data_IF_230737598697
#
_entry.id   IF_230737598697
#
_cell.length_a   1.000
_cell.length_b   1.000
_cell.length_c   1.000
_cell.angle_alpha   90.00
_cell.angle_beta   90.00
_cell.angle_gamma   90.00
#
_symmetry.space_group_name_H-M   'P 1'
#
loop_
_entity.id
_entity.type
_entity.pdbx_description
1 polymer ?
#
# COMPACT_ATOMS: atom_id res chain seq x y z
N UNK A 1 -23.76 -27.29 -30.38
CA UNK A 1 -24.70 -27.09 -29.59
C UNK A 1 -25.39 -25.53 -29.32
N UNK A 2 -26.45 -25.14 -29.45
CA UNK A 2 -27.13 -23.98 -29.51
C UNK A 2 -27.39 -23.56 -27.66
N UNK A 3 -27.02 -22.67 -27.10
CA UNK A 3 -26.70 -21.80 -25.67
C UNK A 3 -27.43 -21.09 -26.02
N UNK A 4 -28.66 -20.76 -25.09
CA UNK A 4 -29.78 -19.72 -25.31
C UNK A 4 -29.64 -19.44 -23.99
N UNK A 5 -30.38 -18.35 -24.00
CA UNK A 5 -30.32 -17.35 -22.98
C UNK A 5 -31.43 -17.77 -21.43
N UNK A 6 -31.96 -19.07 -21.49
CA UNK A 6 -32.78 -19.48 -20.44
C UNK A 6 -31.70 -20.10 -19.23
N UNK A 7 -30.73 -20.31 -19.73
CA UNK A 7 -29.43 -20.78 -18.95
C UNK A 7 -28.42 -20.18 -18.14
N UNK A 8 -28.66 -18.82 -18.46
CA UNK A 8 -27.98 -17.93 -17.34
C UNK A 8 -29.21 -17.51 -16.28
N UNK A 9 -28.82 -18.20 -15.15
CA UNK A 9 -29.73 -17.90 -13.79
C UNK A 9 -29.24 -16.61 -13.46
N UNK A 10 -30.62 -15.88 -13.65
CA UNK A 10 -30.72 -14.31 -12.64
C UNK A 10 -30.87 -15.05 -11.57
N UNK A 11 -30.08 -13.75 -10.82
CA UNK A 11 -29.73 -13.88 -9.35
C UNK A 11 -30.96 -13.16 -8.81
N UNK A 12 -31.86 -12.47 -9.37
CA UNK A 12 -33.23 -12.13 -8.78
C UNK A 12 -34.00 -13.09 -8.71
N UNK A 13 -34.68 -14.59 -9.08
CA UNK A 13 -35.27 -15.47 -9.53
C UNK A 13 -35.50 -16.16 -7.80
N UNK A 14 -34.55 -16.12 -7.17
CA UNK A 14 -34.20 -16.32 -5.72
C UNK A 14 -35.48 -15.91 -4.54
N UNK A 15 -36.61 -16.14 -4.94
CA UNK A 15 -37.25 -15.79 -3.62
C UNK A 15 -37.17 -15.90 -2.44
N UNK A 16 -36.21 -16.39 -1.43
CA UNK A 16 -35.89 -16.58 -0.58
C UNK A 16 -34.51 -15.73 0.48
N UNK A 17 -35.39 -15.51 1.15
CA UNK A 17 -34.39 -14.15 2.26
C UNK A 17 -33.23 -13.63 2.06
N UNK A 18 -33.24 -11.93 2.51
CA UNK A 18 -32.37 -11.33 2.33
C UNK A 18 -30.90 -11.75 3.61
N UNK A 19 -30.72 -13.21 3.36
CA UNK A 19 -29.91 -13.58 4.05
C UNK A 19 -28.66 -13.97 3.45
N UNK A 20 -28.61 -13.41 2.37
CA UNK A 20 -27.28 -13.65 1.12
C UNK A 20 -25.88 -12.53 1.34
N UNK A 21 -26.35 -11.01 1.39
CA UNK A 21 -25.39 -10.15 1.87
C UNK A 21 -25.16 -10.47 3.44
N UNK A 22 -24.09 -11.04 3.64
CA UNK A 22 -23.21 -11.11 5.01
C UNK A 22 -22.91 -9.98 4.91
N UNK A 23 -23.67 -8.79 5.60
CA UNK A 23 -22.94 -7.88 5.99
C UNK A 23 -21.29 -8.26 6.88
N UNK A 24 -20.56 -8.01 5.54
CA UNK A 24 -19.11 -8.07 6.29
C UNK A 24 -18.82 -7.80 7.46
N UNK A 25 -18.88 -8.03 8.43
CA UNK A 25 -18.58 -7.49 9.54
C UNK A 25 -17.58 -6.48 9.14
N UNK A 26 -17.46 -5.47 10.30
CA UNK A 26 -16.61 -4.26 10.27
C UNK A 26 -15.12 -4.74 9.82
N UNK A 27 -14.50 -5.85 8.92
CA UNK A 27 -12.97 -6.18 8.79
C UNK A 27 -12.43 -5.31 7.66
N UNK A 28 -11.38 -4.89 8.25
CA UNK A 28 -10.87 -3.59 7.47
C UNK A 28 -10.76 -4.29 5.44
N UNK A 29 -11.61 -3.70 4.95
CA UNK A 29 -11.91 -3.85 3.56
C UNK A 29 -10.73 -3.08 2.42
N UNK A 30 -9.82 -4.33 2.34
CA UNK A 30 -9.01 -4.22 1.03
C UNK A 30 -9.07 -4.65 -0.18
N UNK A 31 -9.50 -3.92 -1.16
CA UNK A 31 -9.50 -4.13 -2.84
C UNK A 31 -8.72 -3.53 -3.64
N UNK A 32 -7.54 -3.84 -4.33
CA UNK A 32 -6.84 -3.24 -5.07
C UNK A 32 -6.65 -4.09 -6.59
N UNK A 33 -7.12 -3.05 -7.74
CA UNK A 33 -6.81 -3.74 -9.38
C UNK A 33 -5.53 -2.82 -9.88
N UNK A 34 -4.42 -3.36 -10.09
CA UNK A 34 -3.19 -3.00 -10.71
C UNK A 34 -2.46 -3.44 -11.96
N UNK A 35 -2.72 -2.77 -12.98
CA UNK A 35 -2.63 -2.80 -14.15
C UNK A 35 -1.01 -2.97 -14.46
N UNK A 36 -0.36 -3.32 -15.29
CA UNK A 36 0.81 -3.70 -16.04
C UNK A 36 1.17 -2.86 -17.09
N UNK A 37 1.37 -2.15 -17.72
CA UNK A 37 1.36 -1.88 -18.90
C UNK A 37 2.86 -1.57 -19.73
N UNK A 38 3.12 -1.85 -20.67
CA UNK A 38 4.22 -1.66 -21.91
C UNK A 38 3.95 -1.78 -23.29
N UNK A 39 3.82 -0.57 -24.04
CA UNK A 39 3.58 -0.60 -25.30
C UNK A 39 2.40 -0.75 -25.44
N UNK A 40 1.87 -1.42 -26.70
CA UNK A 40 0.43 -1.88 -26.39
C UNK A 40 0.00 -3.18 -25.64
N UNK A 41 1.02 -3.71 -24.81
CA UNK A 41 0.42 -4.75 -23.61
C UNK A 41 0.06 -4.44 -22.20
N UNK A 42 -0.84 -5.10 -22.17
CA UNK A 42 -1.80 -4.74 -20.77
C UNK A 42 -1.56 -6.07 -19.99
N UNK A 43 -1.39 -6.40 -18.58
CA UNK A 43 -1.76 -7.34 -17.34
C UNK A 43 -1.99 -6.77 -16.28
N UNK A 44 -2.84 -7.94 -15.55
CA UNK A 44 -3.38 -7.22 -14.58
C UNK A 44 -3.32 -8.06 -13.02
N UNK A 45 -2.73 -7.36 -11.93
CA UNK A 45 -2.89 -7.91 -10.59
C UNK A 45 -4.40 -7.59 -9.84
N UNK A 46 -4.55 -8.33 -8.64
CA UNK A 46 -5.95 -8.22 -8.25
C UNK A 46 -5.13 -8.70 -6.48
N UNK A 47 -5.57 -7.75 -5.90
CA UNK A 47 -5.14 -8.00 -4.47
C UNK A 47 -6.47 -7.87 -3.52
N UNK A 48 -6.62 -8.47 -2.58
CA UNK A 48 -7.96 -8.10 -1.76
C UNK A 48 -7.88 -9.01 -0.55
N UNK A 49 -8.79 -8.29 0.19
CA UNK A 49 -8.59 -8.80 1.56
C UNK A 49 -10.16 -10.00 2.09
N UNK A 50 -9.58 -11.37 2.81
CA UNK A 50 -10.79 -11.75 2.89
C UNK A 50 -10.27 -12.63 4.20
N UNK A 51 -10.65 -12.56 5.62
CA UNK A 51 -10.51 -12.90 6.75
C UNK A 51 -10.55 -14.84 6.75
N UNK A 52 -11.27 -15.33 5.74
CA UNK A 52 -10.90 -16.81 5.24
C UNK A 52 -9.71 -17.43 4.56
N UNK A 53 -8.77 -16.14 4.13
CA UNK A 53 -8.00 -16.40 3.28
C UNK A 53 -6.80 -16.75 4.33
N UNK A 54 -5.86 -17.74 3.62
CA UNK A 54 -4.92 -18.42 4.22
C UNK A 54 -3.94 -18.41 4.31
N UNK A 55 -2.39 -18.38 4.62
CA UNK A 55 -1.28 -17.62 4.48
C UNK A 55 -0.58 -18.59 3.30
N UNK A 56 -1.12 -20.36 2.75
CA UNK A 56 -0.45 -20.55 1.74
C UNK A 56 -2.07 -20.15 0.02
N UNK A 57 -1.55 -21.19 -0.54
CA UNK A 57 -2.41 -20.94 -1.98
C UNK A 57 -4.05 -21.66 -1.15
N UNK A 58 -4.72 -21.29 -1.85
CA UNK A 58 -5.89 -21.56 -1.53
C UNK A 58 -7.51 -21.41 -2.74
N UNK A 59 -8.68 -21.42 -2.32
CA UNK A 59 -9.65 -21.27 -2.88
C UNK A 59 -9.72 -19.74 -3.61
N UNK A 60 -9.49 -19.07 -2.55
CA UNK A 60 -9.45 -17.32 -2.66
C UNK A 60 -8.61 -16.82 -3.53
N UNK A 61 -7.37 -17.86 -3.80
CA UNK A 61 -6.44 -17.28 -5.06
C UNK A 61 -6.81 -18.20 -6.68
N UNK A 62 -6.77 -16.85 -7.24
CA UNK A 62 -6.28 -17.12 -8.47
C UNK A 62 -4.90 -17.29 -9.30
N UNK A 63 -4.70 -19.07 -10.01
CA UNK A 63 -3.16 -19.18 -10.59
C UNK A 63 -3.42 -18.34 -11.53
N UNK A 64 -1.50 -18.13 -11.61
CA UNK A 64 -1.64 -16.79 -13.65
C UNK A 64 -1.67 -18.07 -14.43
N UNK A 65 -2.35 -17.62 -15.41
CA UNK A 65 -2.09 -17.82 -16.86
C UNK A 65 -1.28 -17.60 -17.23
N UNK A 66 -0.13 -18.18 -17.26
CA UNK A 66 1.02 -17.92 -17.99
C UNK A 66 0.95 -17.70 -19.61
N UNK A 67 1.55 -16.57 -20.27
CA UNK A 67 1.89 -16.47 -21.74
C UNK A 67 3.22 -16.45 -21.98
N UNK A 68 3.75 -17.49 -23.37
CA UNK A 68 5.00 -17.22 -23.56
C UNK A 68 5.04 -16.15 -23.88
N UNK A 69 6.14 -15.50 -23.61
CA UNK A 69 6.74 -13.85 -24.34
C UNK A 69 5.74 -13.01 -23.59
N UNK A 70 5.14 -13.20 -22.79
CA UNK A 70 3.99 -12.41 -22.59
C UNK A 70 3.79 -11.34 -21.48
N UNK A 71 3.80 -9.79 -21.66
CA UNK A 71 3.96 -9.23 -20.40
C UNK A 71 3.22 -9.98 -19.16
N UNK A 72 3.47 -9.58 -18.25
CA UNK A 72 3.06 -10.02 -16.36
C UNK A 72 3.48 -9.70 -15.57
N UNK A 73 2.50 -9.80 -14.66
CA UNK A 73 2.07 -9.34 -13.40
C UNK A 73 1.73 -10.10 -12.62
N UNK A 74 1.95 -10.36 -11.74
CA UNK A 74 2.04 -11.51 -10.53
C UNK A 74 2.75 -11.20 -8.97
N UNK A 75 1.67 -11.95 -7.99
CA UNK A 75 2.97 -12.46 -6.72
C UNK A 75 2.78 -13.96 -7.04
N UNK A 76 3.37 -14.52 -5.45
CA UNK A 76 3.67 -15.71 -5.49
C UNK A 76 3.40 -16.02 -4.15
N UNK A 77 3.25 -17.24 -4.04
CA UNK A 77 2.78 -17.65 -2.54
C UNK A 77 3.62 -19.57 -3.01
N UNK A 78 4.33 -19.93 -2.30
CA UNK A 78 5.03 -20.49 -2.76
C UNK A 78 5.75 -20.99 -4.33
N UNK A 79 5.61 -22.06 -5.01
CA UNK A 79 6.14 -21.95 -5.97
C UNK A 79 4.91 -21.36 -7.13
N UNK A 80 3.76 -20.99 -6.51
CA UNK A 80 2.52 -20.59 -7.44
C UNK A 80 2.73 -19.26 -7.76
N UNK A 81 2.44 -18.48 -8.75
CA UNK A 81 2.10 -17.61 -9.05
C UNK A 81 0.88 -16.94 -9.39
N UNK A 82 0.29 -16.02 -8.62
CA UNK A 82 -0.41 -15.73 -8.29
C UNK A 82 -1.59 -14.53 -8.69
N UNK A 83 -2.64 -14.19 -9.99
CA UNK A 83 -2.97 -13.21 -10.49
C UNK A 83 -4.27 -12.02 -9.90
N UNK A 84 -5.00 -12.79 -8.55
CA UNK A 84 -5.77 -12.71 -8.08
C UNK A 84 -5.23 -12.91 -6.07
N UNK A 85 -4.74 -12.28 -5.30
CA UNK A 85 -4.36 -12.73 -4.24
C UNK A 85 -5.19 -12.62 -3.34
N UNK A 86 -5.76 -13.21 -2.19
CA UNK A 86 -6.52 -13.21 -1.28
C UNK A 86 -5.41 -13.54 0.24
N UNK A 87 -5.43 -12.14 0.87
CA UNK A 87 -4.81 -11.93 1.80
C UNK A 87 -5.71 -11.99 2.77
N UNK A 88 -5.41 -12.76 4.26
CA UNK A 88 -6.11 -12.62 5.51
C UNK A 88 -5.88 -11.36 6.23
N UNK A 89 -6.32 -10.38 7.08
CA UNK A 89 -6.80 -9.43 7.25
C UNK A 89 -4.84 -9.01 8.10
N UNK A 90 -4.43 -10.51 9.03
CA UNK A 90 -3.64 -10.23 9.79
C UNK A 90 -2.01 -10.05 9.13
N UNK A 91 -2.05 -10.74 7.67
CA UNK A 91 -1.44 -10.46 6.88
C UNK A 91 -0.57 -8.81 6.06
N UNK A 92 -1.77 -8.26 6.55
CA UNK A 92 -2.03 -6.31 5.68
C UNK A 92 -0.58 -5.71 6.78
N UNK A 93 -0.57 -6.13 7.81
CA UNK A 93 1.15 -5.78 8.50
C UNK A 93 2.00 -6.08 7.56
N UNK A 94 2.00 -7.10 6.77
CA UNK A 94 3.34 -8.01 5.77
C UNK A 94 3.52 -7.38 4.28
N UNK A 95 4.69 -6.83 3.54
CA UNK A 95 4.81 -6.42 2.43
C UNK A 95 4.47 -7.68 1.48
N UNK A 96 3.90 -7.22 0.17
CA UNK A 96 3.82 -8.26 -0.98
C UNK A 96 4.60 -7.95 -1.95
N UNK A 97 5.64 -8.83 -2.41
CA UNK A 97 6.27 -8.54 -4.22
C UNK A 97 5.65 -8.81 -4.52
N UNK A 98 5.87 -8.28 -5.68
CA UNK A 98 5.50 -7.41 -6.73
C UNK A 98 6.15 -8.30 -8.13
N UNK A 99 6.06 -9.19 -8.80
CA UNK A 99 6.80 -9.89 -9.94
C UNK A 99 6.58 -9.25 -11.39
N UNK A 100 7.36 -9.16 -11.99
CA UNK A 100 6.92 -8.64 -13.61
C UNK A 100 7.84 -9.31 -14.64
N UNK A 101 7.31 -9.83 -15.62
CA UNK A 101 8.31 -10.80 -16.45
C UNK A 101 7.58 -9.26 -17.39
N UNK A 102 8.85 -9.12 -18.20
CA UNK A 102 9.08 -7.97 -19.20
C UNK A 102 9.67 -8.91 -20.20
N UNK A 103 8.82 -8.72 -21.57
CA UNK A 103 9.30 -9.24 -23.01
C UNK A 103 10.19 -8.55 -23.91
N UNK A 104 10.02 -7.16 -23.52
CA UNK A 104 10.89 -6.55 -24.39
C UNK A 104 10.99 -5.31 -23.33
N UNK A 105 12.89 -5.19 -23.25
CA UNK A 105 13.39 -3.78 -22.64
C UNK A 105 12.70 -2.47 -23.08
N UNK A 106 12.25 -1.85 -22.48
CA UNK A 106 11.65 -0.33 -22.48
C UNK A 106 10.89 0.42 -21.06
N UNK A 107 10.08 1.25 -21.75
CA UNK A 107 9.31 2.01 -20.89
C UNK A 107 8.25 1.45 -20.27
N UNK A 108 7.99 1.19 -18.88
CA UNK A 108 6.00 0.42 -18.52
C UNK A 108 6.04 1.37 -17.40
N UNK A 109 4.52 0.78 -17.18
CA UNK A 109 3.89 1.68 -16.01
C UNK A 109 3.04 0.93 -15.51
N UNK A 110 3.08 0.97 -13.75
CA UNK A 110 2.35 0.11 -12.73
C UNK A 110 0.81 1.51 -12.65
N UNK A 111 -0.18 0.94 -13.24
CA UNK A 111 -1.37 2.17 -12.72
C UNK A 111 -2.23 1.38 -11.69
N UNK A 112 -2.67 1.78 -11.45
CA UNK A 112 -4.35 1.62 -10.32
C UNK A 112 -5.00 2.09 -11.01
N UNK A 113 -6.18 0.63 -11.50
CA UNK A 113 -7.60 1.10 -11.87
C UNK A 113 -8.73 1.28 -10.78
N UNK A 114 -8.24 0.42 -9.59
CA UNK A 114 -9.42 0.53 -8.28
C UNK A 114 -8.32 0.51 -7.15
N UNK A 115 -9.12 1.13 -6.37
CA UNK A 115 -8.16 0.87 -4.61
C UNK A 115 -9.41 1.13 -3.99
N UNK A 116 -9.74 0.15 -3.04
CA UNK A 116 -10.75 0.58 -1.98
C UNK A 116 -9.92 -0.29 -1.14
N UNK A 117 -10.04 0.74 0.11
CA UNK A 117 -9.18 0.53 1.25
C UNK A 117 -10.47 1.25 2.82
N UNK A 118 -10.27 1.00 3.54
CA UNK A 118 -11.15 1.02 4.85
C UNK A 118 -10.06 1.54 6.07
N UNK A 119 -9.66 2.70 6.21
CA UNK A 119 -9.28 3.58 7.05
C UNK A 119 -7.08 2.74 7.14
N UNK A 120 -6.58 3.02 5.50
CA UNK A 120 -5.62 2.74 5.28
C UNK A 120 -4.73 3.25 4.42
N UNK A 121 -3.79 2.99 3.99
CA UNK A 121 -2.65 3.70 2.74
C UNK A 121 -1.85 2.11 2.17
N UNK A 122 -1.85 2.49 1.09
CA UNK A 122 -0.94 1.71 0.33
C UNK A 122 0.20 2.26 -0.70
N UNK A 123 0.85 1.58 -0.27
CA UNK A 123 2.68 2.40 -1.41
C UNK A 123 3.11 1.22 -2.02
N UNK A 124 3.59 1.53 -3.07
CA UNK A 124 4.76 0.63 -3.83
C UNK A 124 5.95 1.27 -3.68
N UNK A 125 6.72 0.19 -3.13
CA UNK A 125 8.01 0.76 -3.16
C UNK A 125 8.60 0.27 -4.54
N UNK A 126 9.52 0.91 -5.69
CA UNK A 126 10.36 0.55 -5.94
C UNK A 126 12.15 0.60 -5.54
N UNK A 127 12.68 -0.43 -5.18
CA UNK A 127 13.91 -0.90 -4.49
C UNK A 127 15.17 -0.62 -5.41
N UNK A 128 14.96 -0.08 -6.78
CA UNK A 128 15.88 -0.29 -7.49
C UNK A 128 16.02 1.58 -8.06
N UNK A 129 14.83 2.24 -7.41
CA UNK A 129 15.09 3.57 -7.70
C UNK A 129 14.67 4.45 -6.60
N UNK A 130 14.68 3.71 -4.96
CA UNK A 130 14.83 3.68 -3.85
C UNK A 130 13.41 4.93 -3.28
N UNK A 131 12.69 4.42 -4.61
CA UNK A 131 11.17 5.58 -4.21
C UNK A 131 9.74 4.38 -3.87
N UNK A 132 9.30 5.54 -2.91
CA UNK A 132 8.04 5.22 -2.03
C UNK A 132 6.81 5.75 -3.25
N UNK A 133 5.87 5.32 -3.74
CA UNK A 133 4.86 6.04 -4.10
C UNK A 133 3.52 5.53 -3.53
N UNK A 134 3.08 6.31 -3.02
CA UNK A 134 1.79 6.35 -2.07
C UNK A 134 0.84 6.15 -3.62
N UNK A 135 -0.06 5.00 -3.69
CA UNK A 135 -1.23 4.49 -4.21
C UNK A 135 -2.71 5.36 -4.17
N UNK A 136 -3.04 6.27 -5.24
CA UNK A 136 -4.44 6.19 -5.36
C UNK A 136 -5.04 5.67 -6.25
N UNK A 137 -6.67 6.03 -6.65
CA UNK A 137 -7.30 5.38 -7.95
C UNK A 137 -6.65 6.52 -9.25
N UNK A 138 -6.46 5.82 -10.28
CA UNK A 138 -5.23 6.54 -10.95
C UNK A 138 -4.38 7.15 -10.95
N UNK A 139 -3.33 6.56 -10.12
CA UNK A 139 -2.13 6.57 -9.83
C UNK A 139 -1.39 5.92 -10.99
N UNK A 140 -0.70 6.35 -12.03
CA UNK A 140 0.00 5.93 -12.88
C UNK A 140 1.82 6.17 -12.38
N UNK A 141 2.57 5.15 -12.24
CA UNK A 141 3.88 4.89 -11.64
C UNK A 141 4.59 4.70 -12.96
N UNK A 142 5.40 5.28 -14.06
CA UNK A 142 6.16 4.87 -14.91
C UNK A 142 7.72 4.61 -14.89
N UNK A 143 7.98 3.43 -15.08
CA UNK A 143 9.87 3.36 -14.96
C UNK A 143 10.36 2.71 -16.11
N UNK A 144 11.62 2.42 -16.34
CA UNK A 144 12.38 1.98 -17.19
C UNK A 144 12.33 0.57 -16.54
N UNK A 145 12.34 -0.65 -17.47
CA UNK A 145 12.58 -1.67 -17.44
C UNK A 145 13.53 -2.73 -18.06
N UNK A 146 14.79 -3.69 -17.97
CA UNK A 146 14.84 -4.22 -18.74
C UNK A 146 13.59 -5.70 -19.24
N UNK A 147 14.50 -6.20 -20.26
CA UNK A 147 13.27 -6.94 -20.49
C UNK A 147 14.24 -8.29 -19.53
N UNK A 148 13.03 -9.89 -19.02
CA UNK A 148 13.56 -10.05 -18.11
C UNK A 148 12.42 -10.30 -16.92
N UNK A 149 12.59 -11.23 -15.78
CA UNK A 149 12.29 -11.18 -14.59
C UNK A 149 12.98 -10.26 -13.84
N UNK A 150 11.67 -9.64 -13.01
CA UNK A 150 12.17 -8.39 -11.86
C UNK A 150 10.88 -8.38 -11.00
N UNK A 151 11.66 -9.72 -9.92
CA UNK A 151 10.85 -10.41 -8.73
C UNK A 151 11.14 -9.46 -7.71
N UNK A 152 12.32 -8.82 -7.49
CA UNK A 152 12.80 -8.03 -6.30
C UNK A 152 12.66 -6.64 -6.25
N UNK A 153 12.31 -6.21 -6.91
CA UNK A 153 12.07 -4.59 -7.62
C UNK A 153 11.22 -3.93 -6.64
N UNK A 154 9.90 -4.42 -6.87
CA UNK A 154 8.27 -4.29 -6.34
C UNK A 154 7.97 -4.45 -5.19
N UNK A 155 8.05 -3.85 -4.49
CA UNK A 155 7.29 -4.42 -3.19
C UNK A 155 5.56 -3.43 -2.90
N UNK A 156 4.46 -4.10 -2.69
CA UNK A 156 3.20 -3.36 -1.96
C UNK A 156 3.31 -3.76 -0.45
N UNK A 157 3.48 -2.24 -0.29
CA UNK A 157 2.86 -2.16 1.40
C UNK A 157 1.95 -1.54 2.29
N UNK A 158 1.15 -2.25 2.88
CA UNK A 158 -0.69 -2.08 3.40
C UNK A 158 -0.04 -1.47 4.51
N UNK A 159 -0.73 -0.38 4.93
CA UNK A 159 -0.99 0.13 6.16
C UNK A 159 -2.35 0.47 6.47
N UNK A 160 -2.40 -0.61 7.32
CA UNK A 160 -4.15 -0.57 8.21
C UNK A 160 -4.15 0.68 9.05
N UNK A 161 -5.09 1.38 9.16
CA UNK A 161 -5.28 2.38 10.56
C UNK A 161 -6.54 1.47 11.37
N UNK A 162 -6.20 1.39 12.54
CA UNK A 162 -6.86 0.24 13.35
C UNK A 162 -7.81 1.45 14.44
N UNK A 163 -9.28 1.41 13.55
CA UNK A 163 -9.72 2.77 13.63
C UNK A 163 -10.87 2.07 15.41
N UNK A 164 -10.60 1.06 15.99
CA UNK A 164 -10.48 0.62 17.25
C UNK A 164 -9.91 1.36 18.42
N UNK A 165 -8.99 1.76 18.09
CA UNK A 165 -7.87 2.45 18.71
C UNK A 165 -8.05 4.21 18.06
N UNK A 166 -8.19 4.97 19.40
CA UNK A 166 -8.45 6.23 19.02
C UNK A 166 -7.42 6.72 17.63
N UNK A 167 -7.63 7.02 16.47
CA UNK A 167 -6.71 7.54 15.75
C UNK A 167 -7.16 8.73 15.90
N UNK A 168 -5.60 9.47 16.39
CA UNK A 168 -5.47 11.06 16.80
C UNK A 168 -5.01 11.38 15.44
N UNK A 169 -6.37 11.32 14.57
CA UNK A 169 -5.76 12.24 13.17
C UNK A 169 -6.14 13.35 13.92
N UNK A 170 -4.91 14.13 14.56
CA UNK A 170 -4.42 15.64 14.24
C UNK A 170 -4.81 16.23 13.21
N UNK A 171 -6.21 16.70 13.18
CA UNK A 171 -6.49 17.69 11.73
C UNK A 171 -5.66 18.97 13.19
N UNK A 172 -4.58 19.26 13.10
CA UNK A 172 -4.05 20.65 14.09
C UNK A 172 -3.91 21.28 13.09
N UNK A 173 -5.44 22.48 13.19
CA UNK A 173 -5.04 23.34 12.54
C UNK A 173 -4.95 24.36 14.00
N UNK A 174 -3.36 24.78 14.52
CA UNK A 174 -3.34 25.80 15.90
C UNK A 174 -3.45 25.21 17.04
N UNK A 175 -2.27 24.80 17.47
CA UNK A 175 -2.07 25.05 19.26
C UNK A 175 -2.03 23.33 19.56
N UNK A 176 -0.82 23.73 20.55
CA UNK A 176 -0.24 22.50 21.75
C UNK A 176 -1.56 22.28 21.95
N UNK A 177 -1.03 20.55 22.11
CA UNK A 177 -2.05 19.20 22.63
C UNK A 177 -1.15 18.16 23.47
N UNK A 178 -1.85 18.51 24.81
CA UNK A 178 -1.03 17.06 25.59
C UNK A 178 -1.35 15.67 25.16
N UNK A 179 -0.21 15.64 24.45
CA UNK A 179 0.01 13.89 24.35
C UNK A 179 -0.43 12.60 24.85
N UNK A 180 -1.47 11.60 24.95
CA UNK A 180 -1.35 10.76 25.87
C UNK A 180 -1.75 9.43 24.93
N UNK A 181 -1.07 9.30 23.95
CA UNK A 181 -0.88 8.07 22.70
C UNK A 181 0.35 7.15 22.79
N UNK A 182 -0.40 5.96 22.48
CA UNK A 182 1.07 4.64 22.39
C UNK A 182 1.86 5.14 21.09
N UNK A 183 2.17 5.91 20.44
CA UNK A 183 2.67 6.33 18.82
C UNK A 183 3.45 7.48 18.85
N UNK A 184 4.25 7.46 18.02
CA UNK A 184 5.15 8.77 17.68
C UNK A 184 4.05 10.28 17.27
N UNK A 185 4.45 11.23 17.46
CA UNK A 185 3.57 12.28 16.97
C UNK A 185 4.30 13.02 15.97
N UNK A 186 4.20 13.38 14.71
CA UNK A 186 4.65 14.81 13.96
C UNK A 186 3.79 15.60 13.49
N UNK A 187 4.56 16.99 13.72
CA UNK A 187 3.79 18.12 12.95
C UNK A 187 5.01 19.37 12.71
N UNK A 188 4.40 19.71 11.94
CA UNK A 188 5.03 21.04 11.10
C UNK A 188 5.38 22.14 12.09
N UNK A 189 6.52 22.59 12.63
CA UNK A 189 5.95 24.15 12.73
C UNK A 189 6.86 25.18 11.83
N UNK A 190 6.48 26.72 11.99
CA UNK A 190 6.97 27.58 11.46
C UNK A 190 8.42 27.31 10.52
N UNK A 191 8.55 28.09 9.26
CA UNK A 191 10.01 27.72 8.51
C UNK A 191 10.40 26.54 8.09
N UNK A 192 9.28 25.27 7.46
CA UNK A 192 9.20 24.00 7.16
C UNK A 192 10.17 23.22 8.23
N UNK A 193 10.15 23.29 9.76
CA UNK A 193 10.80 22.46 10.75
C UNK A 193 9.93 21.37 11.10
N UNK A 194 9.93 20.35 11.05
CA UNK A 194 9.27 19.07 11.31
C UNK A 194 9.84 18.43 12.54
N UNK A 195 8.86 18.32 13.36
CA UNK A 195 8.85 18.28 15.32
C UNK A 195 8.40 16.84 15.38
N UNK A 196 9.38 15.55 15.46
CA UNK A 196 9.02 14.13 15.64
C UNK A 196 9.32 13.78 17.06
N UNK A 197 8.36 13.72 17.66
CA UNK A 197 8.11 13.00 19.13
C UNK A 197 7.83 11.46 18.99
N UNK A 198 8.66 10.96 19.91
CA UNK A 198 8.35 9.69 19.93
C UNK A 198 8.24 8.96 21.22
N UNK A 199 7.26 7.85 21.41
CA UNK A 199 6.72 7.60 22.74
C UNK A 199 7.65 7.26 23.87
N UNK A 200 7.51 7.51 25.16
CA UNK A 200 8.39 7.24 26.05
C UNK A 200 9.23 5.97 26.11
N UNK A 201 8.09 4.56 25.46
CA UNK A 201 8.39 3.41 25.60
C UNK A 201 9.53 2.99 24.13
N UNK A 202 9.42 4.01 23.41
CA UNK A 202 10.76 3.91 22.25
C UNK A 202 12.23 3.55 23.25
N UNK A 203 12.61 2.15 22.55
CA UNK A 203 14.29 1.86 22.79
C UNK A 203 14.77 1.61 21.68
N UNK A 204 16.43 2.55 21.97
CA UNK A 204 16.84 2.11 20.80
C UNK A 204 16.93 3.57 19.98
N UNK A 205 17.42 2.69 18.62
CA UNK A 205 17.61 4.48 17.73
C UNK A 205 16.41 3.89 16.62
N UNK A 206 16.16 5.10 16.42
CA UNK A 206 14.88 5.17 15.57
C UNK A 206 15.42 5.59 14.03
N UNK A 207 15.06 4.85 13.07
CA UNK A 207 15.22 5.76 11.77
C UNK A 207 14.55 6.29 11.25
N UNK A 208 14.82 7.78 10.52
CA UNK A 208 13.22 8.58 10.10
C UNK A 208 14.18 9.20 8.66
N UNK A 209 13.07 8.65 8.08
CA UNK A 209 13.03 9.21 6.84
C UNK A 209 11.63 10.21 6.04
N UNK A 210 12.03 11.09 5.54
CA UNK A 210 10.97 11.79 4.73
C UNK A 210 11.02 12.20 3.16
N UNK A 211 9.69 11.67 2.87
CA UNK A 211 9.42 11.51 1.40
C UNK A 211 8.22 12.83 1.08
N UNK A 212 8.27 13.59 -0.17
CA UNK A 212 7.32 14.53 -0.87
C UNK A 212 6.50 13.54 -0.95
N UNK A 213 4.73 14.06 -1.16
CA UNK A 213 3.88 13.62 -1.81
C UNK A 213 4.26 13.24 -3.62
N UNK A 214 5.09 13.31 -3.90
CA UNK A 214 5.72 12.22 -5.26
C UNK A 214 6.31 11.20 -4.87
N UNK A 215 6.94 10.89 -3.06
CA UNK A 215 7.73 9.60 -2.92
C UNK A 215 8.80 9.91 -2.84
N UNK A 216 9.61 10.94 -2.90
CA UNK A 216 11.22 11.26 -3.46
C UNK A 216 11.71 11.84 -1.88
N UNK A 217 12.71 10.60 -1.67
CA UNK A 217 13.30 10.59 -0.12
C UNK A 217 13.60 12.54 -0.65
N UNK A 218 13.56 13.46 0.85
CA UNK A 218 14.24 14.30 1.43
C UNK A 218 14.76 15.15 2.20
N UNK A 219 14.22 13.29 2.89
CA UNK A 219 15.36 13.64 3.99
C UNK A 219 15.76 12.00 4.76
N UNK A 220 16.81 12.31 5.24
CA UNK A 220 17.10 10.61 6.08
C UNK A 220 18.28 10.84 7.06
N UNK A 221 17.66 10.07 8.38
CA UNK A 221 18.70 10.65 9.54
C UNK A 221 17.69 9.41 10.20
N UNK A 222 18.97 9.39 11.85
CA UNK A 222 17.97 8.40 12.74
C UNK A 222 18.04 9.51 13.84
N UNK A 223 17.82 9.20 14.72
CA UNK A 223 17.50 9.45 16.47
C UNK A 223 17.20 8.45 17.79
N UNK A 224 17.83 8.98 18.70
CA UNK A 224 18.02 7.99 19.70
C UNK A 224 17.29 9.04 21.03
N UNK A 225 16.38 9.91 20.59
CA UNK A 225 16.03 11.23 22.03
C UNK A 225 14.42 11.02 21.59
N UNK A 226 13.70 11.19 22.67
CA UNK A 226 12.30 11.38 22.39
C UNK A 226 11.61 12.53 21.69
N UNK A 227 13.07 13.52 21.78
CA UNK A 227 12.22 14.72 20.27
C UNK A 227 13.32 15.18 19.61
N UNK A 228 13.01 14.92 18.45
CA UNK A 228 13.54 15.44 17.72
C UNK A 228 13.50 16.40 16.28
N UNK A 229 13.88 17.36 15.89
CA UNK A 229 13.44 18.50 15.01
C UNK A 229 14.30 18.52 13.80
N UNK A 230 13.59 18.32 12.51
CA UNK A 230 14.39 18.49 11.84
C UNK A 230 13.80 19.59 10.31
N UNK A 231 14.66 20.05 9.68
CA UNK A 231 14.54 21.26 9.08
C UNK A 231 14.44 20.40 7.95
N UNK A 232 13.41 21.26 7.23
CA UNK A 232 13.17 20.75 5.90
C UNK A 232 13.56 22.17 5.31
N UNK A 233 14.32 22.45 3.92
CA UNK A 233 14.43 23.27 2.67
C UNK A 233 13.25 23.01 1.85
N UNK A 234 12.50 22.34 1.87
CA UNK A 234 11.14 22.13 0.72
C UNK A 234 10.08 22.91 0.51
N UNK A 235 9.53 22.81 -0.31
CA UNK A 235 8.49 23.53 -1.10
C UNK A 235 7.25 23.18 0.26
N UNK A 236 6.45 24.00 -0.08
CA UNK A 236 4.92 23.68 0.85
C UNK A 236 4.31 22.63 0.51
N UNK A 237 4.23 22.06 1.06
CA UNK A 237 2.96 20.60 0.65
C UNK A 237 2.97 19.36 1.57
N UNK A 238 2.75 18.13 1.22
CA UNK A 238 2.48 17.01 2.21
C UNK A 238 3.37 16.37 2.03
N UNK A 239 4.50 16.10 3.01
CA UNK A 239 5.36 14.87 3.70
C UNK A 239 5.07 13.48 4.34
N UNK A 240 5.47 12.72 4.14
CA UNK A 240 5.25 11.68 5.03
C UNK A 240 6.64 10.95 5.61
N UNK A 241 6.62 11.04 6.84
CA UNK A 241 7.59 10.71 8.02
C UNK A 241 7.46 9.46 8.23
N UNK A 242 8.92 8.27 7.58
CA UNK A 242 8.91 7.00 8.23
C UNK A 242 9.44 7.14 9.36
N UNK A 243 9.08 6.29 10.41
CA UNK A 243 10.02 6.02 11.62
C UNK A 243 9.82 4.81 11.66
N UNK A 244 11.06 3.93 11.81
CA UNK A 244 11.70 2.33 11.71
C UNK A 244 12.47 2.42 12.75
N UNK A 245 11.56 2.02 14.16
CA UNK A 245 12.21 1.26 15.34
C UNK A 245 12.43 -0.09 15.50
N UNK A 246 12.78 -0.81 16.68
CA UNK A 246 12.81 -1.39 17.20
C UNK A 246 11.16 -2.55 17.01
N UNK A 247 10.12 -1.19 17.72
CA UNK A 247 8.89 -1.66 17.82
C UNK A 247 8.42 -1.75 16.60
N UNK A 248 8.84 -1.28 15.51
CA UNK A 248 8.28 -1.41 14.41
C UNK A 248 8.23 -0.50 12.91
N UNK A 249 7.48 -0.50 12.02
CA UNK A 249 7.18 0.69 11.09
C UNK A 249 6.40 1.60 11.37
N UNK A 250 6.47 3.07 11.86
CA UNK A 250 4.85 4.30 12.17
C UNK A 250 5.42 5.11 10.98
N UNK A 251 4.26 5.41 9.88
CA UNK A 251 4.25 6.96 8.80
C UNK A 251 3.10 7.47 9.41
N UNK A 252 3.45 8.62 9.22
CA UNK A 252 2.94 9.92 9.69
C UNK A 252 3.12 10.69 8.43
N UNK A 253 2.04 11.68 8.24
CA UNK A 253 1.03 12.66 7.23
C UNK A 253 1.36 14.06 7.96
N UNK A 254 2.58 15.04 7.29
CA UNK A 254 2.60 16.61 7.55
C UNK A 254 2.89 17.00 6.63
N UNK A 255 1.94 18.23 6.66
CA UNK A 255 1.42 19.38 5.82
C UNK A 255 2.53 20.43 6.82
N UNK A 256 3.61 20.68 5.38
CA UNK A 256 4.55 21.82 5.35
C UNK A 256 4.60 23.48 5.14
N UNK A 257 4.15 24.34 6.10
CA UNK A 257 4.14 25.63 4.92
C UNK A 257 5.12 26.55 5.77
N UNK A 258 5.51 27.13 4.63
CA UNK A 258 6.81 28.03 5.08
C UNK A 258 5.99 29.62 5.00
#
# INVERSE_FOLDING_TARGET
>A
LTLNNSMRAHFSSYGGSTAGLKTMELGQRLFLRMNLNAQDKKDQLIIYVNNEATNGFDALDGEKMLQANGLQCYTAVGAKKIVINGLNAAKLAQSVPVILEIPTTGICSLSIENLEIDNGLVWLEDKQEEIMQALEPGTVYEFYANSGINAERFVLHFQLIDNTKPINVYNEVNGSANFSGKGASVHAEAAGVVVIKLPATTEGITDIQIRDAAGRLVYTGSTNTLETSVQLAQANGIYYVTLNSASGVEVRKVFIQQ
#
